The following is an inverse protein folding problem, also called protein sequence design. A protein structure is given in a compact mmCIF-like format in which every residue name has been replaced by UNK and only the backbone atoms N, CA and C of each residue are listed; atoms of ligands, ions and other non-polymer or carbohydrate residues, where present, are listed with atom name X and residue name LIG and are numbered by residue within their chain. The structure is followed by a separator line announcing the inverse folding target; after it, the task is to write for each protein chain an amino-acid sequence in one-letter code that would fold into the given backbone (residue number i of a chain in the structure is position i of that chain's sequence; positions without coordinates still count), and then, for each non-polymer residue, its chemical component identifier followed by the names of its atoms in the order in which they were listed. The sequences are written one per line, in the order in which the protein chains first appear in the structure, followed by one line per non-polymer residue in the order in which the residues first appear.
data_IF_792949236834
#
_entry.id   IF_792949236834
#
_cell.length_a   1.000
_cell.length_b   1.000
_cell.length_c   1.000
_cell.angle_alpha   90.00
_cell.angle_beta   90.00
_cell.angle_gamma   90.00
#
_symmetry.space_group_name_H-M   'P 1'
#
loop_
_entity.id
_entity.type
_entity.pdbx_description
1 polymer ?
#
# COMPACT_ATOMS: atom_id res chain seq x y z
N UNK A 1 1.36 10.37 -19.74
CA UNK A 1 1.49 9.61 -18.78
C UNK A 1 0.28 8.24 -19.54
N UNK A 2 0.88 6.92 -19.91
CA UNK A 2 0.68 5.88 -20.48
C UNK A 2 -0.65 5.58 -19.21
N UNK A 3 -1.64 5.17 -19.69
CA UNK A 3 -2.90 4.50 -19.04
C UNK A 3 -2.24 3.24 -18.93
N UNK A 4 -1.87 2.33 -19.71
CA UNK A 4 -1.22 0.70 -19.70
C UNK A 4 -0.06 0.76 -18.69
N UNK A 5 0.48 1.59 -18.46
CA UNK A 5 1.61 1.85 -17.17
C UNK A 5 1.24 2.07 -15.99
N UNK A 6 0.23 2.98 -15.79
CA UNK A 6 -0.57 3.05 -14.67
C UNK A 6 -1.02 1.72 -14.14
N UNK A 7 -2.25 1.57 -15.14
CA UNK A 7 -2.90 0.24 -15.11
C UNK A 7 -2.47 -0.89 -14.55
N UNK A 8 -1.06 -1.27 -15.41
CA UNK A 8 -0.37 -2.45 -14.91
C UNK A 8 -0.09 -2.49 -13.67
N UNK A 9 0.43 -1.03 -12.61
CA UNK A 9 0.97 -0.82 -11.46
C UNK A 9 0.19 -1.64 -10.13
N UNK A 10 -1.18 -0.12 -10.86
CA UNK A 10 -2.41 -0.34 -10.09
C UNK A 10 -3.11 -1.90 -9.94
N UNK A 11 -3.27 -2.73 -10.61
CA UNK A 11 -3.37 -4.17 -11.03
C UNK A 11 -3.13 -4.71 -9.54
N UNK A 12 -1.29 -4.67 -9.80
CA UNK A 12 -0.62 -5.73 -8.88
C UNK A 12 -0.71 -4.74 -7.45
N UNK A 13 -0.96 -3.53 -7.29
CA UNK A 13 -1.90 -2.94 -5.79
C UNK A 13 -2.71 -3.09 -5.07
N UNK A 14 -3.48 -3.64 -6.35
CA UNK A 14 -5.17 -3.86 -6.31
C UNK A 14 -5.30 -5.25 -5.87
N UNK A 15 -4.80 -6.21 -6.61
CA UNK A 15 -4.92 -7.87 -6.47
C UNK A 15 -3.99 -7.58 -5.28
N UNK A 16 -2.91 -7.19 -4.87
CA UNK A 16 -2.12 -7.37 -3.16
C UNK A 16 -3.13 -7.57 -2.10
N UNK A 17 -4.03 -6.20 -2.32
CA UNK A 17 -4.52 -5.34 -1.04
C UNK A 17 -6.00 -6.57 -1.05
N UNK A 18 -6.88 -6.82 -1.99
CA UNK A 18 -7.62 -7.91 -2.32
C UNK A 18 -7.59 -9.20 -1.74
N UNK A 19 -6.43 -9.58 -1.61
CA UNK A 19 -5.73 -11.05 -1.53
C UNK A 19 -5.40 -10.56 0.00
N UNK A 20 -5.07 -9.71 0.62
CA UNK A 20 -4.52 -9.42 2.04
C UNK A 20 -6.04 -9.11 2.53
N UNK A 21 -6.65 -8.71 2.43
CA UNK A 21 -8.45 -8.77 2.48
C UNK A 21 -8.73 -9.63 3.34
N UNK A 22 -8.92 -10.72 2.32
CA UNK A 22 -9.78 -11.72 1.63
C UNK A 22 -9.02 -13.28 2.05
N UNK A 23 -7.84 -13.26 2.32
CA UNK A 23 -7.23 -14.79 3.05
C UNK A 23 -7.01 -14.94 4.11
N UNK A 24 -8.00 -16.51 4.40
CA UNK A 24 -7.86 -16.01 6.26
C UNK A 24 -6.32 -16.67 6.07
N UNK A 25 -5.71 -16.06 7.41
CA UNK A 25 -4.51 -16.04 7.73
C UNK A 25 -4.10 -16.58 9.02
N UNK A 26 -3.79 -17.98 9.13
CA UNK A 26 -3.36 -17.76 10.61
C UNK A 26 -2.77 -16.48 11.79
N UNK A 27 -2.58 -16.37 12.88
CA UNK A 27 -2.28 -15.20 13.65
C UNK A 27 -0.97 -15.01 13.44
N UNK A 28 0.04 -16.17 13.45
CA UNK A 28 1.68 -15.90 13.61
C UNK A 28 1.39 -15.11 12.11
N UNK A 29 1.17 -15.13 10.95
CA UNK A 29 2.12 -14.88 9.98
C UNK A 29 0.96 -13.19 9.47
N UNK A 30 0.07 -13.15 10.37
CA UNK A 30 -0.69 -12.00 10.27
C UNK A 30 0.09 -10.23 9.80
N UNK A 31 0.96 -10.54 10.98
CA UNK A 31 1.81 -8.95 10.97
C UNK A 31 2.47 -9.37 9.80
N UNK A 32 3.42 -10.41 9.68
CA UNK A 32 4.07 -10.43 8.67
C UNK A 32 3.63 -9.86 7.61
N UNK A 33 2.93 -10.68 7.04
CA UNK A 33 1.90 -10.14 5.82
C UNK A 33 1.17 -8.77 5.55
N UNK A 34 0.84 -8.27 6.90
CA UNK A 34 0.50 -7.01 6.88
C UNK A 34 1.63 -5.86 6.38
N UNK A 35 3.06 -6.21 6.76
CA UNK A 35 3.86 -5.68 6.78
C UNK A 35 4.35 -5.94 5.37
N UNK A 36 4.36 -6.83 4.60
CA UNK A 36 4.15 -6.99 3.06
C UNK A 36 3.18 -6.00 2.14
N UNK A 37 2.37 -6.40 2.75
CA UNK A 37 1.09 -5.07 1.93
C UNK A 37 1.81 -4.28 1.99
N UNK A 38 2.42 -3.67 3.08
CA UNK A 38 2.90 -2.00 2.82
C UNK A 38 4.09 -1.43 2.07
N UNK A 39 5.03 -2.70 1.77
CA UNK A 39 5.26 -2.76 0.68
C UNK A 39 5.10 -2.75 -1.02
N UNK A 40 4.00 -3.02 -1.10
CA UNK A 40 3.24 -3.22 -2.30
C UNK A 40 3.75 -2.19 -3.61
N UNK A 41 3.60 -0.82 -2.67
CA UNK A 41 4.03 0.31 -3.85
C UNK A 41 5.32 -0.05 -4.30
N UNK A 42 6.32 -0.28 -3.55
CA UNK A 42 7.53 -0.67 -4.21
C UNK A 42 7.33 -1.65 -5.76
N UNK A 43 6.08 -2.99 -6.24
CA UNK A 43 5.96 -3.92 -6.76
C UNK A 43 5.48 -3.05 -8.06
N UNK A 44 4.23 -2.68 -7.35
CA UNK A 44 3.22 -1.29 -8.36
C UNK A 44 4.30 -0.36 -8.62
N UNK A 45 5.07 0.35 -8.45
CA UNK A 45 5.78 1.49 -8.92
C UNK A 45 6.37 0.80 -9.83
N UNK A 46 7.35 0.17 -9.63
CA UNK A 46 8.65 -0.26 -10.24
C UNK A 46 7.84 -1.27 -11.63
N UNK A 47 6.82 -1.75 -11.54
CA UNK A 47 5.67 -2.49 -12.68
C UNK A 47 5.54 -1.39 -13.62
N UNK A 48 4.98 -0.31 -13.05
CA UNK A 48 4.67 1.25 -13.84
C UNK A 48 5.53 1.87 -14.83
N UNK A 49 6.73 2.13 -13.79
CA UNK A 49 8.09 2.96 -14.32
C UNK A 49 9.11 2.15 -15.79
N UNK A 50 8.63 0.46 -15.39
CA UNK A 50 9.14 -0.31 -16.65
C UNK A 50 8.18 0.11 -17.73
N UNK A 51 6.69 -0.50 -17.53
CA UNK A 51 5.52 -0.58 -18.84
C UNK A 51 5.77 1.08 -19.67
N UNK A 52 6.32 1.94 -18.46
CA UNK A 52 6.08 3.46 -19.00
C UNK A 52 7.24 3.78 -20.33
N UNK A 53 8.40 2.81 -20.22
CA UNK A 53 9.49 3.10 -21.06
C UNK A 53 9.75 4.67 -21.51
N UNK A 54 10.18 5.36 -20.33
CA UNK A 54 10.73 6.50 -20.74
C UNK A 54 11.55 7.08 -19.40
N UNK A 55 11.90 8.45 -19.08
CA UNK A 55 13.08 8.78 -18.01
C UNK A 55 12.49 8.66 -17.32
N UNK A 56 13.61 9.22 -15.71
CA UNK A 56 13.48 8.79 -14.46
C UNK A 56 11.88 9.68 -13.66
N UNK A 57 11.79 10.59 -14.57
CA UNK A 57 10.80 11.26 -14.22
C UNK A 57 9.26 11.31 -14.58
N UNK A 58 9.37 10.04 -15.84
CA UNK A 58 7.99 9.74 -16.42
C UNK A 58 8.17 8.33 -15.40
N UNK A 59 9.23 8.08 -15.49
CA UNK A 59 8.97 6.44 -13.91
C UNK A 59 8.07 7.32 -12.64
N UNK A 60 8.49 8.28 -12.15
CA UNK A 60 8.62 8.65 -10.63
C UNK A 60 6.74 8.80 -10.95
N UNK A 61 6.46 9.95 -11.70
CA UNK A 61 4.92 9.85 -11.94
C UNK A 61 4.08 8.97 -12.65
N UNK A 62 4.28 7.64 -13.14
CA UNK A 62 3.56 6.37 -13.78
C UNK A 62 3.63 5.51 -12.22
N UNK A 63 4.68 5.59 -11.49
CA UNK A 63 4.84 4.87 -10.30
C UNK A 63 3.96 5.76 -8.94
N UNK A 64 4.43 7.04 -8.83
CA UNK A 64 3.19 8.03 -7.91
C UNK A 64 1.80 7.85 -8.34
N UNK A 65 1.44 7.88 -9.56
CA UNK A 65 -0.16 7.52 -9.60
C UNK A 65 -0.79 5.73 -9.65
N UNK A 66 0.06 5.12 -9.95
CA UNK A 66 -0.22 3.70 -9.56
C UNK A 66 -0.43 3.99 -7.84
N UNK A 67 0.80 4.26 -7.26
CA UNK A 67 0.65 3.65 -5.49
C UNK A 67 -0.62 4.89 -4.66
N UNK A 68 -0.65 6.14 -5.35
CA UNK A 68 -1.66 7.15 -5.00
C UNK A 68 -2.79 5.83 -5.34
N UNK A 69 -3.36 5.53 -6.32
CA UNK A 69 -4.71 4.19 -6.93
C UNK A 69 -4.81 3.43 -5.46
N UNK A 70 -3.61 2.52 -5.23
CA UNK A 70 -3.25 1.58 -4.32
C UNK A 70 -3.36 1.62 -2.95
N UNK A 71 -2.61 2.70 -2.87
CA UNK A 71 -2.29 3.07 -1.30
C UNK A 71 -3.35 3.97 -0.73
N UNK A 72 -4.38 4.18 -1.61
CA UNK A 72 -5.96 5.25 -1.84
C UNK A 72 -6.94 3.43 -0.91
N UNK A 73 -6.38 2.33 -1.63
CA UNK A 73 -7.49 1.39 -1.97
C UNK A 73 -7.09 0.77 -0.43
N UNK A 74 -5.52 0.43 -0.36
CA UNK A 74 -5.23 0.21 1.25
C UNK A 74 -5.83 0.49 2.26
N UNK A 75 -5.48 2.17 2.29
CA UNK A 75 -6.15 2.86 3.26
C UNK A 75 -7.72 2.88 3.26
N UNK A 76 -8.54 2.73 2.19
CA UNK A 76 -9.80 2.40 2.14
C UNK A 76 -10.21 0.49 3.51
N UNK A 77 -9.81 -0.29 2.69
CA UNK A 77 -9.76 -0.95 3.51
C UNK A 77 -9.31 -1.70 4.78
N UNK A 78 -8.04 -0.88 5.17
CA UNK A 78 -7.55 -0.93 6.42
C UNK A 78 -8.58 0.03 7.54
N UNK A 79 -8.89 0.81 7.05
CA UNK A 79 -9.63 1.86 8.09
C UNK A 79 -11.40 0.86 8.20
N UNK A 80 -11.86 0.56 6.85
CA UNK A 80 -13.24 -0.47 7.01
C UNK A 80 -12.79 -1.31 8.01
N UNK A 81 -11.44 -2.09 8.19
CA UNK A 81 -11.29 -3.02 9.23
C UNK A 81 -10.93 -2.85 10.57
N UNK A 82 -10.70 -1.61 10.84
CA UNK A 82 -10.66 -0.39 12.11
C UNK A 82 -12.24 -0.08 12.65
N UNK A 83 -12.68 0.20 11.44
CA UNK A 83 -14.20 0.68 12.16
C UNK A 83 -15.41 -0.88 11.81
N UNK A 84 -14.76 -1.58 11.43
CA UNK A 84 -15.97 -2.75 11.59
C UNK A 84 -15.65 -4.27 12.09
N UNK A 85 -16.05 -4.36 13.10
CA UNK A 85 -15.59 -5.39 14.24
C UNK A 85 -16.36 -7.28 13.97
N UNK A 86 -15.03 -8.30 13.85
CA UNK A 86 -15.60 -9.37 13.05
C UNK A 86 -14.84 -9.29 11.82
N UNK A 87 -14.28 -7.98 11.49
CA UNK A 87 -13.41 -8.19 10.28
C UNK A 87 -12.33 -8.96 10.29
N UNK A 88 -11.74 -9.62 10.88
CA UNK A 88 -10.36 -10.13 11.72
C UNK A 88 -9.67 -11.70 10.77
N UNK A 89 -10.19 -11.42 9.54
CA UNK A 89 -10.39 -12.64 8.49
C UNK A 89 -8.79 -12.08 7.66
N UNK A 90 -7.94 -11.57 7.53
CA UNK A 90 -6.95 -11.11 6.78
C UNK A 90 -5.33 -10.39 7.38
N UNK A 91 -4.89 -10.58 6.48
CA UNK A 91 -3.09 -9.67 6.59
C UNK A 91 -3.26 -8.05 7.14
N UNK A 92 -4.58 -7.15 6.41
CA UNK A 92 -4.90 -6.04 7.09
C UNK A 92 -5.26 -6.33 8.73
N UNK A 93 -5.90 -6.90 9.08
CA UNK A 93 -6.16 -7.52 10.98
C UNK A 93 -4.78 -7.04 11.92
N UNK A 94 -3.57 -7.63 10.89
CA UNK A 94 -2.34 -7.57 11.53
C UNK A 94 -1.63 -6.54 11.40
N UNK A 95 -2.27 -5.73 10.95
CA UNK A 95 -1.91 -4.18 10.85
C UNK A 95 -2.73 -3.04 12.29
N UNK A 96 -4.23 -3.80 11.86
CA UNK A 96 -5.16 -3.30 13.40
C UNK A 96 -4.07 -3.85 14.58
N UNK A 97 -3.86 -4.78 14.69
CA UNK A 97 -3.33 -5.24 15.54
C UNK A 97 -2.40 -4.70 16.22
N UNK A 98 -1.22 -4.59 15.43
CA UNK A 98 0.00 -3.84 15.50
C UNK A 98 -0.11 -2.34 16.27
N UNK A 99 -1.34 -1.35 15.17
CA UNK A 99 -1.55 -0.55 16.22
C UNK A 99 -2.72 -0.03 17.33
N UNK A 100 -3.28 -1.32 17.54
CA UNK A 100 -3.56 -1.60 18.42
C UNK A 100 -2.82 -1.78 20.31
N UNK A 101 -1.64 -2.66 20.17
CA UNK A 101 -0.74 -2.81 20.45
C UNK A 101 0.86 -1.85 20.82
N UNK A 102 0.35 -0.75 20.15
CA UNK A 102 1.73 -0.48 19.67
C UNK A 102 1.88 0.89 21.01
N UNK A 103 1.19 0.42 21.98
CA UNK A 103 1.25 1.61 23.50
C UNK A 103 1.13 2.96 23.04
N UNK A 104 0.01 3.19 22.50
CA UNK A 104 -1.05 4.30 22.63
C UNK A 104 -1.82 4.56 24.03
N UNK A 105 -1.36 5.66 24.21
CA UNK A 105 -1.79 5.63 25.85
C UNK A 105 -3.51 5.92 26.14
N UNK A 106 -4.35 5.16 26.79
CA UNK A 106 -5.40 5.00 27.02
C UNK A 106 -6.35 5.98 26.69
N UNK A 107 -5.84 7.13 27.42
CA UNK A 107 -6.63 8.61 27.73
C UNK A 107 -6.64 9.34 26.10
N UNK A 108 -5.72 9.15 25.18
CA UNK A 108 -5.29 9.52 24.25
C UNK A 108 -6.00 8.99 23.05
N UNK A 109 -5.94 7.60 22.76
CA UNK A 109 -6.53 6.24 22.13
C UNK A 109 -8.39 6.71 22.63
N UNK A 110 -8.88 7.38 23.85
CA UNK A 110 -10.34 7.08 23.97
C UNK A 110 -10.74 9.06 23.27
N UNK A 111 -9.76 10.12 23.75
CA UNK A 111 -10.66 11.67 22.59
C UNK A 111 -10.33 11.15 21.43
N UNK A 112 -9.42 10.21 20.79
CA UNK A 112 -8.66 10.53 19.57
C UNK A 112 -9.19 9.16 18.77
N UNK A 113 -9.56 8.40 19.24
CA UNK A 113 -10.07 7.07 18.29
C UNK A 113 -10.69 7.16 16.99
N UNK A 114 -11.45 8.08 16.34
CA UNK A 114 -11.74 8.50 15.51
C UNK A 114 -11.02 9.39 14.44
N UNK A 115 -9.95 9.66 14.80
CA UNK A 115 -8.51 10.90 14.21
C UNK A 115 -7.90 9.84 14.04
N UNK A 116 -7.54 8.84 14.69
CA UNK A 116 -6.21 7.96 15.11
C UNK A 116 -6.74 6.27 13.77
N UNK A 117 -8.26 6.27 13.58
CA UNK A 117 -8.55 5.23 12.73
C UNK A 117 -8.64 6.10 11.23
N UNK A 118 -8.81 7.49 11.04
CA UNK A 118 -8.70 8.03 9.68
C UNK A 118 -6.69 8.22 9.75
N UNK A 119 -6.18 8.64 10.79
CA UNK A 119 -4.50 8.77 10.35
C UNK A 119 -3.50 7.58 9.98
N UNK A 120 -3.96 6.17 10.99
CA UNK A 120 -2.91 5.01 10.19
C UNK A 120 -3.11 4.49 8.49
N UNK A 121 -4.62 4.17 8.36
CA UNK A 121 -5.09 4.36 7.03
C UNK A 121 -4.22 5.31 6.01
N UNK A 122 -4.44 6.39 6.55
CA UNK A 122 -4.12 7.51 5.41
C UNK A 122 -2.43 7.77 5.67
N UNK A 123 -1.77 7.43 6.71
CA UNK A 123 -0.16 7.14 6.70
C UNK A 123 0.09 5.79 5.55
N UNK A 124 -0.48 4.60 6.17
CA UNK A 124 -0.74 3.31 5.09
C UNK A 124 -0.38 3.62 3.93
N UNK A 125 -1.43 4.52 2.84
CA UNK A 125 -2.04 5.10 1.92
C UNK A 125 -0.48 6.04 1.45
N UNK A 126 -0.68 6.48 1.93
CA UNK A 126 0.71 7.32 2.01
C UNK A 126 1.93 6.76 1.42
N UNK A 127 2.53 5.92 2.47
CA UNK A 127 3.85 5.15 2.49
C UNK A 127 3.96 4.55 1.01
N UNK A 128 2.91 3.87 0.77
CA UNK A 128 2.62 3.51 -0.77
C UNK A 128 2.53 4.22 -1.85
N UNK A 129 1.74 5.10 -1.63
CA UNK A 129 2.26 6.35 -2.90
C UNK A 129 3.59 7.13 -3.22
N UNK A 130 4.46 6.89 -2.12
CA UNK A 130 5.91 7.08 -1.87
C UNK A 130 6.92 6.21 -2.67
N UNK A 131 6.39 4.63 -1.64
CA UNK A 131 7.18 3.68 -2.64
C UNK A 131 7.08 3.88 -4.16
N UNK A 132 5.64 3.98 -4.85
CA UNK A 132 5.48 3.85 -5.86
C UNK A 132 6.25 4.82 -6.90
N UNK A 133 6.11 5.82 -6.14
CA UNK A 133 6.86 6.85 -6.89
C UNK A 133 8.42 6.59 -7.01
N UNK A 134 8.94 5.97 -5.73
CA UNK A 134 11.09 5.92 -5.57
C UNK A 134 10.79 4.49 -6.17
N UNK A 135 10.28 3.28 -6.41
CA UNK A 135 10.43 2.36 -7.30
C UNK A 135 9.91 2.68 -8.83
N UNK A 136 9.29 3.43 -9.53
CA UNK A 136 8.88 3.70 -10.76
C UNK A 136 9.94 4.97 -11.32
N UNK A 137 10.35 5.61 -10.58
CA UNK A 137 11.93 6.32 -10.70
C UNK A 137 13.13 5.85 -11.10
N UNK A 138 13.10 4.70 -10.22
CA UNK A 138 14.26 4.22 -10.28
C UNK A 138 14.08 2.57 -11.66
N UNK A 139 12.77 2.53 -11.95
CA UNK A 139 12.32 1.67 -13.36
C UNK A 139 12.60 2.21 -14.20
N UNK A 140 12.63 3.32 -13.90
CA UNK A 140 12.44 4.46 -15.79
C UNK A 140 14.10 4.88 -15.72
N UNK A 141 15.02 4.47 -15.06
CA UNK A 141 16.17 4.37 -15.37
C UNK A 141 16.81 4.01 -15.92
N UNK A 142 16.24 2.35 -16.10
CA UNK A 142 17.29 0.92 -16.66
C UNK A 142 16.88 1.33 -17.68
N UNK A 143 17.19 2.14 -19.16
CA UNK A 143 17.49 1.96 -20.28
C UNK A 143 18.75 1.37 -20.42
N UNK A 144 19.06 -0.35 -20.24
CA UNK A 144 20.06 -1.59 -20.60
C UNK A 144 19.20 -2.23 -21.86
N UNK A 145 19.86 -1.49 -23.25
CA UNK A 145 20.25 -2.21 -23.98
C UNK A 145 21.48 -1.73 -25.01
N UNK A 146 23.09 -2.84 -25.01
CA UNK A 146 23.73 -2.43 -25.12
C UNK A 146 23.84 -3.08 -26.83
N UNK A 147 24.24 -2.22 -27.95
CA UNK A 147 24.67 -2.65 -29.06
C UNK A 147 25.14 -4.14 -29.19
#
# INVERSE_FOLDING_TARGET
MHVKAVGAGVLVELFAVAVGATLPLPPDVRITAALALLTVGLVGGYVAGRVADGNWRDGIRHGLFAGIVGGFALALVLGYTMATPGSEVGALWGLNYLIATSGIPTDLAAVYDQQLGILFPAIAGLLVAIEGAVAGGAAGSVSVEPP
#
